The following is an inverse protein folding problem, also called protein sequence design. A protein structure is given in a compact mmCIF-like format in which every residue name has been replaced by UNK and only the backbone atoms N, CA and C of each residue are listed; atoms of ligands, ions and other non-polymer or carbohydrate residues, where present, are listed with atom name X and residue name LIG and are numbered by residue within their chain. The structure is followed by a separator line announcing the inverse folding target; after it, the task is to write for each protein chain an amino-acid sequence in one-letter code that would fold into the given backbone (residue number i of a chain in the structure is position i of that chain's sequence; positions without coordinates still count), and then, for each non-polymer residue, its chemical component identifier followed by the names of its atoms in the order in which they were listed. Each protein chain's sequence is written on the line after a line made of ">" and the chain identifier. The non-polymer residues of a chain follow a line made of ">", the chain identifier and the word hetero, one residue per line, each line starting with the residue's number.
data_IF_406122423612
#
_entry.id   IF_406122423612
#
_cell.length_a   1.000
_cell.length_b   1.000
_cell.length_c   1.000
_cell.angle_alpha   90.00
_cell.angle_beta   90.00
_cell.angle_gamma   90.00
#
_symmetry.space_group_name_H-M   'P 1'
#
loop_
_entity.id
_entity.type
_entity.pdbx_description
1 polymer ?
#
# COMPACT_ATOMS: atom_id res chain seq x y z
N UNK A 1 1.41 19.88 7.23
CA UNK A 1 1.33 20.07 5.76
C UNK A 1 -0.23 20.11 5.22
N UNK A 2 -0.97 20.15 4.00
CA UNK A 2 -2.12 19.80 3.46
C UNK A 2 -0.99 18.81 2.15
N UNK A 3 -1.77 17.52 1.54
CA UNK A 3 -1.54 16.89 0.58
C UNK A 3 -1.61 17.67 -0.80
N UNK A 4 -1.11 17.39 -1.60
CA UNK A 4 -1.07 17.93 -2.88
C UNK A 4 -2.09 16.68 -3.64
N UNK A 5 -2.90 17.61 -4.03
CA UNK A 5 -3.82 16.42 -5.38
C UNK A 5 -4.31 16.81 -6.70
N UNK A 6 -5.05 15.63 -7.80
CA UNK A 6 -5.11 16.15 -8.84
C UNK A 6 -6.02 17.14 -9.29
N UNK A 7 -5.63 18.24 -9.99
CA UNK A 7 -6.71 19.17 -10.36
C UNK A 7 -7.35 19.59 -8.84
N UNK A 8 -6.57 19.60 -7.69
CA UNK A 8 -7.70 19.95 -6.31
C UNK A 8 -9.09 19.00 -6.07
N UNK A 9 -9.11 17.72 -7.23
CA UNK A 9 -10.47 16.88 -7.01
C UNK A 9 -10.50 16.20 -5.76
N UNK A 10 -9.46 16.11 -4.86
CA UNK A 10 -8.94 15.05 -3.64
C UNK A 10 -9.57 13.89 -3.69
N UNK A 11 -8.73 12.55 -5.24
CA UNK A 11 -9.66 11.70 -5.77
C UNK A 11 -9.46 10.51 -5.07
N UNK A 12 -9.53 10.38 -3.50
CA UNK A 12 -9.60 9.40 -2.21
C UNK A 12 -10.48 9.89 -1.12
N UNK A 13 -11.15 8.54 -0.93
CA UNK A 13 -11.73 8.70 0.51
C UNK A 13 -10.78 7.82 1.89
N UNK A 14 -11.58 7.92 2.98
CA UNK A 14 -10.84 7.25 4.14
C UNK A 14 -11.80 6.24 4.67
N UNK A 15 -11.82 5.28 4.78
CA UNK A 15 -12.99 4.85 5.62
C UNK A 15 -11.92 4.28 6.96
N UNK A 16 -12.87 4.51 8.02
CA UNK A 16 -12.48 4.43 9.69
C UNK A 16 -13.15 3.26 10.35
N UNK A 17 -11.85 2.40 10.46
CA UNK A 17 -12.70 1.18 10.85
C UNK A 17 -12.10 1.07 12.73
N UNK A 18 -12.67 1.16 13.52
CA UNK A 18 -12.95 1.11 14.68
C UNK A 18 -13.66 -0.24 15.61
N UNK A 19 -15.03 -1.08 15.10
CA UNK A 19 -15.86 -1.65 15.66
C UNK A 19 -15.00 -2.95 15.33
N UNK A 20 -15.11 -3.70 16.71
CA UNK A 20 -14.24 -5.16 16.82
C UNK A 20 -14.63 -6.31 15.98
N UNK A 21 -16.21 -6.13 15.37
CA UNK A 21 -16.45 -7.11 14.79
C UNK A 21 -16.11 -6.83 12.91
N UNK A 22 -16.00 -5.53 12.19
CA UNK A 22 -15.55 -5.34 11.05
C UNK A 22 -14.14 -5.61 11.07
N UNK A 23 -13.45 -5.05 12.12
CA UNK A 23 -12.04 -5.45 12.21
C UNK A 23 -11.63 -7.44 11.93
N UNK A 24 -12.57 -7.62 12.79
CA UNK A 24 -12.69 -9.30 12.63
C UNK A 24 -12.61 -9.75 11.31
N UNK A 25 -13.37 -8.81 10.47
CA UNK A 25 -14.63 -9.26 9.20
C UNK A 25 -13.27 -8.64 8.29
N UNK A 26 -12.40 -7.80 8.35
CA UNK A 26 -11.06 -7.05 7.87
C UNK A 26 -10.09 -8.27 7.90
N UNK A 27 -9.69 -9.28 8.72
CA UNK A 27 -8.54 -9.40 9.38
C UNK A 27 -7.45 -10.67 8.38
N UNK A 28 -8.93 -11.31 7.98
CA UNK A 28 -8.80 -12.53 6.78
C UNK A 28 -7.94 -11.87 5.40
N UNK A 29 -8.46 -10.80 5.34
CA UNK A 29 -8.28 -9.66 4.06
C UNK A 29 -6.84 -9.25 3.91
N UNK A 30 -6.33 -9.38 5.10
CA UNK A 30 -4.83 -9.03 5.64
C UNK A 30 -3.71 -10.03 6.05
N UNK A 31 -4.33 -10.95 6.00
CA UNK A 31 -3.99 -12.67 6.19
C UNK A 31 -3.59 -12.71 7.31
N UNK A 32 -4.91 -12.16 8.59
CA UNK A 32 -4.78 -12.46 9.83
C UNK A 32 -3.63 -11.63 10.90
N UNK A 33 -2.93 -10.51 9.90
CA UNK A 33 -1.38 -9.59 10.61
C UNK A 33 -2.20 -9.21 12.03
N UNK A 34 -1.70 -9.72 13.66
CA UNK A 34 -2.69 -9.48 14.51
C UNK A 34 -3.16 -7.94 14.44
N UNK A 35 -2.25 -6.60 14.08
CA UNK A 35 -1.89 -5.77 14.46
C UNK A 35 -3.51 -4.90 13.71
N UNK A 36 -4.27 -5.98 13.00
CA UNK A 36 -5.37 -5.64 12.20
C UNK A 36 -6.98 -5.61 14.01
N UNK A 37 -6.86 -6.54 14.22
CA UNK A 37 -7.43 -6.60 15.47
C UNK A 37 -7.15 -5.82 16.49
N UNK A 38 -5.59 -5.83 16.64
CA UNK A 38 -5.35 -5.10 18.07
C UNK A 38 -5.01 -3.28 17.70
N UNK A 39 -4.88 -3.15 16.57
CA UNK A 39 -4.66 -1.65 17.01
C UNK A 39 -6.26 -0.98 17.19
N UNK A 40 -6.38 0.40 17.82
CA UNK A 40 -7.35 0.44 18.25
C UNK A 40 -8.48 1.72 17.11
N UNK A 41 -7.53 2.09 15.96
CA UNK A 41 -8.23 2.23 15.05
C UNK A 41 -7.67 1.00 13.29
N UNK A 42 -8.30 1.02 12.58
CA UNK A 42 -7.59 0.73 10.98
C UNK A 42 -8.44 1.73 10.01
N UNK A 43 -7.29 1.82 9.21
CA UNK A 43 -7.52 3.54 8.04
C UNK A 43 -7.52 2.41 6.86
N UNK A 44 -8.75 2.59 5.87
CA UNK A 44 -8.49 2.15 4.45
C UNK A 44 -8.85 3.37 3.77
N UNK A 45 -7.41 3.39 3.27
CA UNK A 45 -7.24 5.01 1.85
C UNK A 45 -7.86 4.53 0.39
N UNK A 46 -8.90 4.58 0.04
CA UNK A 46 -9.62 4.28 -1.03
C UNK A 46 -9.03 5.35 -2.31
N UNK A 47 -9.09 4.84 -3.44
CA UNK A 47 -8.64 5.67 -4.75
C UNK A 47 -10.01 5.81 -5.17
N UNK A 48 -10.72 7.21 -5.29
CA UNK A 48 -12.55 7.58 -5.27
C UNK A 48 -12.49 8.67 -6.38
N UNK A 49 -12.90 7.95 -7.28
CA UNK A 49 -13.67 8.77 -8.36
C UNK A 49 -15.07 8.95 -8.89
N UNK A 50 -15.84 8.35 -7.45
CA UNK A 50 -17.37 7.97 -7.67
C UNK A 50 -17.71 9.53 -6.94
N UNK A 51 -17.53 9.85 -6.16
CA UNK A 51 -17.27 11.54 -5.39
C UNK A 51 -17.63 12.67 -6.72
N UNK A 52 -16.81 12.48 -7.10
CA UNK A 52 -15.96 13.48 -8.72
C UNK A 52 -17.14 13.54 -9.50
N UNK A 53 -17.56 11.66 -10.05
CA UNK A 53 -18.54 11.25 -11.45
C UNK A 53 -19.55 12.00 -10.62
N UNK A 54 -20.55 11.78 -9.65
CA UNK A 54 -21.80 12.17 -8.51
C UNK A 54 -21.87 13.36 -9.11
N UNK A 55 -20.78 14.20 -8.49
CA UNK A 55 -20.49 15.82 -8.46
C UNK A 55 -20.73 16.04 -10.09
N UNK A 56 -19.78 15.44 -11.36
CA UNK A 56 -20.22 15.76 -12.44
C UNK A 56 -21.60 15.54 -13.07
N UNK A 57 -22.27 14.34 -12.74
CA UNK A 57 -23.57 14.15 -12.92
C UNK A 57 -24.77 15.29 -12.74
N UNK A 58 -24.29 15.71 -11.63
CA UNK A 58 -25.41 16.92 -10.29
C UNK A 58 -25.39 18.00 -11.50
N UNK A 59 -24.05 18.44 -12.09
CA UNK A 59 -23.86 19.49 -12.08
C UNK A 59 -23.76 19.92 -14.11
N UNK A 60 -25.02 18.45 -14.62
CA UNK A 60 -24.22 18.95 -16.38
C UNK A 60 -23.48 18.56 -17.19
N UNK A 61 -22.64 17.78 -16.27
CA UNK A 61 -21.20 17.43 -16.90
C UNK A 61 -20.90 15.93 -17.14
N UNK A 62 -20.53 15.64 -17.91
CA UNK A 62 -20.26 14.27 -18.48
C UNK A 62 -18.84 13.58 -17.97
N UNK A 63 -19.19 12.67 -17.27
CA UNK A 63 -17.83 11.97 -16.45
C UNK A 63 -17.19 11.29 -17.69
N UNK A 64 -16.24 11.04 -17.56
CA UNK A 64 -15.20 9.81 -17.87
C UNK A 64 -13.99 9.62 -17.47
N UNK A 65 -14.31 8.70 -15.79
CA UNK A 65 -13.64 8.72 -15.02
C UNK A 65 -13.37 6.43 -14.89
N UNK A 66 -13.94 6.33 -15.77
CA UNK A 66 -14.37 4.55 -15.80
C UNK A 66 -12.93 4.37 -16.71
N UNK A 67 -12.01 4.42 -15.83
CA UNK A 67 -10.42 4.07 -17.28
C UNK A 67 -9.57 4.02 -16.44
N UNK A 68 -8.39 3.20 -16.70
CA UNK A 68 -7.20 2.77 -15.83
C UNK A 68 -6.74 3.85 -15.50
N UNK A 69 -6.21 4.97 -16.43
CA UNK A 69 -5.79 5.96 -15.83
C UNK A 69 -6.10 7.03 -15.14
N UNK A 70 -7.85 7.13 -15.09
CA UNK A 70 -8.27 7.50 -13.83
C UNK A 70 -8.22 6.72 -12.65
N UNK A 71 -8.40 6.11 -12.84
CA UNK A 71 -7.39 4.68 -11.62
C UNK A 71 -6.14 5.21 -10.96
N UNK A 72 -5.62 5.30 -11.86
CA UNK A 72 -3.80 5.66 -11.69
C UNK A 72 -3.81 6.87 -10.60
N UNK A 73 -4.74 7.93 -11.54
CA UNK A 73 -4.64 9.09 -10.70
C UNK A 73 -4.93 9.63 -9.50
N UNK A 74 -6.60 8.41 -9.46
CA UNK A 74 -6.99 8.59 -8.31
C UNK A 74 -5.88 7.65 -7.27
N UNK A 75 -5.74 6.67 -7.39
CA UNK A 75 -4.43 5.78 -6.71
C UNK A 75 -3.49 6.71 -5.98
N UNK A 76 -2.77 7.54 -7.31
CA UNK A 76 -1.30 8.30 -6.65
C UNK A 76 -1.80 9.45 -5.69
N UNK A 77 -2.87 10.01 -5.77
CA UNK A 77 -3.48 11.09 -4.86
C UNK A 77 -3.98 10.26 -3.26
N UNK A 78 -4.56 9.44 -3.12
CA UNK A 78 -4.72 8.03 -2.13
C UNK A 78 -3.50 7.75 -1.34
N UNK A 79 -2.43 7.26 -2.09
CA UNK A 79 -0.97 7.05 -1.57
C UNK A 79 -0.27 8.02 -1.10
N UNK A 80 -0.38 9.84 -1.43
CA UNK A 80 0.50 10.90 -0.85
C UNK A 80 -0.68 10.85 0.03
N UNK A 81 -1.77 10.96 0.10
CA UNK A 81 -2.73 11.26 1.26
C UNK A 81 -2.64 10.41 2.69
N UNK A 82 -2.07 9.21 2.17
CA UNK A 82 -1.51 8.17 3.26
C UNK A 82 -0.56 8.51 4.18
N UNK A 83 0.53 8.72 2.81
CA UNK A 83 1.81 8.94 3.98
C UNK A 83 1.89 10.35 4.54
N UNK A 84 0.87 11.50 4.43
CA UNK A 84 1.09 13.00 4.68
C UNK A 84 0.43 12.23 6.02
N UNK A 85 -0.84 11.87 6.05
CA UNK A 85 -1.32 10.87 7.29
C UNK A 85 -0.34 10.61 8.28
N UNK A 86 0.31 9.48 8.12
CA UNK A 86 1.04 8.69 8.76
C UNK A 86 2.17 9.99 9.24
N UNK A 87 2.74 10.80 8.44
CA UNK A 87 4.11 11.60 8.92
C UNK A 87 3.24 12.56 9.97
N UNK A 88 1.66 13.26 10.06
CA UNK A 88 1.30 13.59 10.38
C UNK A 88 1.10 12.51 12.19
N UNK A 89 0.33 11.76 12.13
CA UNK A 89 0.42 10.53 13.12
C UNK A 89 1.17 10.72 14.29
N UNK A 90 2.63 9.90 13.14
CA UNK A 90 3.97 10.03 13.94
C UNK A 90 4.15 11.30 14.63
N UNK A 91 4.02 12.49 14.11
CA UNK A 91 4.89 13.26 14.67
C UNK A 91 3.56 14.34 16.24
N UNK A 92 2.32 13.55 16.36
CA UNK A 92 1.74 13.57 17.49
C UNK A 92 1.68 12.31 17.95
N UNK A 93 2.71 11.39 17.89
CA UNK A 93 3.40 10.38 18.55
C UNK A 93 2.36 9.10 18.47
N UNK A 94 1.36 8.57 17.40
CA UNK A 94 0.84 7.44 16.97
C UNK A 94 2.11 6.54 16.71
N UNK A 95 1.61 5.33 16.20
CA UNK A 95 2.20 4.48 15.76
C UNK A 95 1.49 4.06 14.38
N UNK A 96 1.99 3.72 13.32
CA UNK A 96 1.79 3.63 12.11
C UNK A 96 2.31 2.10 11.46
N UNK A 97 1.13 1.22 10.91
CA UNK A 97 1.49 0.15 10.02
C UNK A 97 0.81 -0.06 8.54
N UNK A 98 1.76 0.11 7.26
CA UNK A 98 1.13 0.13 6.14
C UNK A 98 0.70 -1.66 5.80
N UNK A 99 -0.33 -1.82 5.59
CA UNK A 99 -0.70 -3.44 5.03
C UNK A 99 -0.33 -3.13 3.48
N UNK A 100 0.51 -3.90 3.07
CA UNK A 100 0.79 -4.05 1.73
C UNK A 100 -0.51 -5.21 1.03
N UNK A 101 -1.16 -6.11 1.96
CA UNK A 101 -2.00 -7.07 1.70
C UNK A 101 -3.31 -6.27 1.27
N UNK A 102 -3.60 -5.01 1.11
CA UNK A 102 -4.75 -4.14 0.58
C UNK A 102 -4.77 -4.55 -1.01
N UNK A 103 -3.61 -4.34 -1.66
CA UNK A 103 -3.68 -4.66 -3.24
C UNK A 103 -3.47 -6.13 -3.17
N UNK A 104 -3.69 -7.09 -2.36
CA UNK A 104 -3.34 -8.49 -2.76
C UNK A 104 -4.90 -9.32 -2.34
N UNK A 105 -5.82 -8.76 -1.50
CA UNK A 105 -7.01 -9.21 -1.40
C UNK A 105 -8.03 -7.77 -1.78
N UNK A 106 -8.20 -7.30 -3.10
CA UNK A 106 -9.24 -5.99 -2.75
C UNK A 106 -10.32 -6.39 -2.87
N UNK A 107 -10.49 -7.11 -3.52
CA UNK A 107 -12.38 -7.44 -3.45
C UNK A 107 -12.85 -8.12 -2.36
N UNK A 108 -11.98 -9.00 -1.84
CA UNK A 108 -12.49 -8.51 -0.03
C UNK A 108 -12.84 -8.18 0.77
N UNK A 109 -12.08 -7.06 0.68
CA UNK A 109 -11.64 -5.51 1.60
C UNK A 109 -13.51 -4.66 0.64
N UNK A 110 -13.25 -4.58 -0.73
CA UNK A 110 -14.65 -3.89 -1.26
C UNK A 110 -15.60 -4.71 -0.20
N UNK A 111 -16.14 -5.80 -0.83
CA UNK A 111 -17.35 -6.82 -0.45
C UNK A 111 -17.50 -6.10 1.17
N UNK A 112 -16.22 -6.21 2.14
CA UNK A 112 -16.41 -6.16 3.31
C UNK A 112 -16.82 -4.60 3.77
N UNK A 113 -16.22 -3.86 2.95
CA UNK A 113 -16.65 -1.93 3.23
C UNK A 113 -17.71 -1.54 2.47
N UNK A 114 -18.22 -2.47 1.47
CA UNK A 114 -19.60 -1.98 0.35
C UNK A 114 -18.92 -0.99 -0.10
N UNK A 115 -17.62 -1.09 -0.99
CA UNK A 115 -16.84 0.41 -1.57
C UNK A 115 -17.78 -0.38 -2.86
N UNK A 116 -18.70 1.16 -3.57
CA UNK A 116 -19.08 1.27 -4.85
C UNK A 116 -18.16 1.45 -5.65
N UNK A 117 -18.86 1.05 -7.07
CA UNK A 117 -18.40 1.90 -8.69
C UNK A 117 -18.07 2.79 -8.19
N UNK A 118 -16.54 2.76 -9.24
CA UNK A 118 -15.13 4.30 -8.71
C UNK A 118 -14.54 4.26 -7.53
N UNK A 119 -14.78 3.15 -6.17
CA UNK A 119 -14.03 3.11 -5.43
C UNK A 119 -13.22 2.13 -5.43
N UNK A 120 -11.66 2.16 -5.22
CA UNK A 120 -11.05 1.22 -4.82
C UNK A 120 -10.35 1.29 -3.82
N UNK A 121 -9.69 -0.34 -3.28
CA UNK A 121 -8.59 0.25 -1.67
C UNK A 121 -6.90 0.12 -2.24
N UNK A 122 -6.55 1.27 -2.12
CA UNK A 122 -5.22 1.62 -2.43
C UNK A 122 -3.75 1.08 -1.04
N UNK A 123 -4.31 1.55 -0.37
CA UNK A 123 -3.78 1.68 1.18
C UNK A 123 -5.08 1.05 2.22
N UNK A 124 -4.02 0.19 3.19
CA UNK A 124 -4.53 0.26 4.78
C UNK A 124 -3.64 0.41 5.50
N UNK A 125 -3.85 1.08 7.07
CA UNK A 125 -2.64 1.28 7.87
C UNK A 125 -3.51 0.61 8.95
N UNK A 126 -3.00 0.19 9.94
CA UNK A 126 -2.97 0.15 11.57
C UNK A 126 -2.98 1.12 12.13
N UNK A 127 -3.31 1.92 12.92
CA UNK A 127 -3.01 3.30 14.14
C UNK A 127 -3.26 3.05 15.38
N UNK A 128 -2.51 3.73 16.40
CA UNK A 128 -2.66 3.08 17.99
C UNK A 128 -1.63 4.11 18.04
N UNK A 129 -1.42 4.05 20.03
CA UNK A 129 -0.50 4.57 20.66
C UNK A 129 0.60 3.11 20.55
N UNK A 130 1.92 3.13 20.28
CA UNK A 130 2.95 2.19 20.53
C UNK A 130 3.38 1.89 21.78
N UNK A 131 2.97 0.36 21.58
CA UNK A 131 3.16 -0.49 22.76
C UNK A 131 4.97 -0.93 22.65
N UNK A 132 5.73 -0.43 21.32
CA UNK A 132 6.81 -1.29 21.29
C UNK A 132 7.84 0.23 20.58
N UNK A 133 8.96 0.12 20.74
CA UNK A 133 9.82 1.13 19.93
C UNK A 133 11.01 0.19 19.12
N UNK A 134 10.74 -0.59 17.76
CA UNK A 134 11.44 -1.04 17.31
C UNK A 134 12.83 -0.10 16.85
N UNK A 135 13.79 -0.77 16.65
CA UNK A 135 15.22 -0.11 16.03
C UNK A 135 14.59 0.33 14.19
N UNK A 136 15.23 1.30 13.98
CA UNK A 136 14.73 1.50 12.70
C UNK A 136 15.49 0.70 11.69
N UNK A 137 14.96 0.40 11.10
CA UNK A 137 15.66 -0.83 9.60
C UNK A 137 16.28 0.22 8.51
N UNK A 138 17.38 -0.12 7.91
CA UNK A 138 18.41 0.54 7.11
C UNK A 138 17.83 0.94 5.69
N UNK A 139 18.71 1.54 4.92
CA UNK A 139 17.95 2.07 3.33
C UNK A 139 19.32 1.95 2.60
N UNK A 140 18.79 1.53 1.79
CA UNK A 140 19.85 1.69 0.32
C UNK A 140 20.33 3.33 0.60
N UNK A 141 21.85 3.06 0.32
CA UNK A 141 22.08 4.39 -0.24
C UNK A 141 21.58 5.19 -1.04
N UNK A 142 21.86 6.54 -1.49
CA UNK A 142 21.24 7.86 -1.85
C UNK A 142 21.27 7.23 -3.25
N UNK A 143 22.57 6.91 -3.68
CA UNK A 143 23.39 6.95 -5.02
C UNK A 143 22.48 5.64 -5.85
N UNK A 144 21.93 4.81 -4.98
CA UNK A 144 21.02 3.31 -6.01
C UNK A 144 19.49 3.94 -6.00
N UNK A 145 18.92 5.01 -5.88
CA UNK A 145 17.80 5.45 -5.95
C UNK A 145 17.78 6.98 -6.87
N UNK A 146 18.55 7.72 -6.57
CA UNK A 146 19.13 9.26 -7.13
C UNK A 146 19.58 8.96 -8.60
N UNK A 147 19.26 9.18 -9.71
CA UNK A 147 19.43 9.52 -10.97
C UNK A 147 19.66 10.79 -11.82
N UNK A 148 21.31 11.40 -11.80
CA UNK A 148 20.76 12.31 -12.81
C UNK A 148 20.67 12.03 -14.29
N UNK A 149 19.41 13.25 -14.41
CA UNK A 149 18.85 13.73 -15.78
C UNK A 149 18.31 12.14 -16.82
N UNK A 150 18.85 10.98 -16.55
CA UNK A 150 18.84 9.80 -17.15
C UNK A 150 18.86 8.45 -16.12
N UNK A 151 17.94 7.39 -16.12
CA UNK A 151 18.18 6.49 -15.36
C UNK A 151 19.60 5.42 -15.61
N UNK A 152 20.41 4.73 -15.08
CA UNK A 152 21.94 4.41 -14.74
C UNK A 152 21.47 3.31 -14.86
N UNK A 153 21.17 2.43 -15.55
CA UNK A 153 21.26 0.93 -14.96
C UNK A 153 22.65 0.14 -14.33
N UNK A 154 22.06 -0.79 -13.49
CA UNK A 154 22.46 -1.45 -12.35
C UNK A 154 23.76 -2.44 -12.41
N UNK A 155 25.08 -2.25 -12.54
CA UNK A 155 25.98 -3.33 -12.77
C UNK A 155 26.13 -4.35 -11.90
N UNK A 156 26.79 -5.29 -11.84
CA UNK A 156 26.79 -6.57 -10.52
C UNK A 156 27.65 -5.66 -9.38
N UNK A 157 28.71 -4.78 -9.77
CA UNK A 157 29.38 -3.98 -8.86
C UNK A 157 28.53 -2.96 -8.25
N UNK A 158 27.75 -2.36 -8.70
CA UNK A 158 26.79 -1.94 -8.16
C UNK A 158 25.85 -2.04 -7.26
N UNK A 159 25.56 -3.08 -7.67
CA UNK A 159 24.72 -4.16 -6.67
C UNK A 159 25.15 -4.62 -4.90
N UNK A 160 26.37 -5.25 -5.48
CA UNK A 160 27.23 -5.59 -4.19
C UNK A 160 27.62 -4.47 -3.68
N UNK A 161 27.52 -3.29 -3.96
CA UNK A 161 28.06 -1.73 -3.31
C UNK A 161 26.53 -1.81 -2.42
N UNK A 162 25.59 -1.35 -3.27
CA UNK A 162 24.18 -1.03 -2.34
C UNK A 162 23.71 -1.80 -1.65
N UNK A 163 24.03 -3.46 -1.87
CA UNK A 163 23.16 -4.23 -0.91
C UNK A 163 23.80 -5.00 0.05
N UNK A 164 25.57 -4.87 0.30
CA UNK A 164 26.28 -4.71 0.76
C UNK A 164 25.39 -4.87 2.20
N UNK A 165 25.30 -3.39 2.82
CA UNK A 165 25.21 -3.45 4.09
C UNK A 165 23.92 -4.21 4.92
N UNK A 166 22.64 -4.10 3.63
CA UNK A 166 21.24 -4.67 4.20
C UNK A 166 21.73 -6.24 3.99
N UNK A 167 22.32 -7.22 3.37
CA UNK A 167 22.64 -8.75 3.36
C UNK A 167 23.47 -8.90 4.27
N UNK A 168 24.27 -7.74 5.04
CA UNK A 168 25.23 -7.90 6.36
C UNK A 168 24.56 -7.67 8.09
N UNK A 169 23.60 -7.38 7.35
CA UNK A 169 22.89 -7.10 9.33
C UNK A 169 22.52 -8.19 9.79
N UNK A 170 22.69 -8.27 11.18
CA UNK A 170 22.52 -9.20 11.93
C UNK A 170 21.09 -10.04 11.86
N UNK A 171 20.13 -9.14 11.91
CA UNK A 171 18.32 -9.59 11.65
C UNK A 171 18.27 -10.03 10.25
N UNK A 172 18.78 -9.42 8.71
CA UNK A 172 18.89 -9.91 7.39
C UNK A 172 19.86 -11.58 7.55
N UNK A 173 20.80 -11.88 7.75
CA UNK A 173 21.65 -13.10 8.06
C UNK A 173 20.95 -14.31 8.69
N UNK A 174 20.47 -14.00 10.16
CA UNK A 174 19.46 -14.48 10.69
C UNK A 174 17.67 -14.98 9.93
N UNK A 175 17.57 -13.92 9.08
CA UNK A 175 16.36 -13.88 8.09
C UNK A 175 16.64 -15.04 7.16
N UNK A 176 17.76 -14.87 6.70
CA UNK A 176 18.16 -16.17 5.52
C UNK A 176 18.47 -17.26 6.07
N UNK A 177 19.05 -17.50 7.31
CA UNK A 177 19.39 -18.50 7.97
C UNK A 177 18.01 -19.09 8.46
N UNK A 178 17.04 -18.67 8.73
CA UNK A 178 16.09 -19.01 9.64
C UNK A 178 14.91 -19.80 8.02
N UNK A 179 14.95 -19.36 7.11
CA UNK A 179 14.34 -19.56 5.65
C UNK A 179 15.31 -20.63 4.70
N UNK A 180 16.26 -21.01 5.17
CA UNK A 180 17.00 -22.00 4.88
C UNK A 180 17.43 -21.63 3.24
N UNK A 181 18.20 -20.40 3.54
CA UNK A 181 18.30 -20.13 1.81
C UNK A 181 19.82 -19.66 1.88
N UNK A 182 20.30 -19.03 1.06
CA UNK A 182 21.78 -18.93 0.60
C UNK A 182 21.87 -17.68 1.06
N UNK A 183 21.05 -16.66 0.18
CA UNK A 183 21.22 -15.30 -0.01
C UNK A 183 20.02 -14.61 0.50
N UNK A 184 19.59 -13.25 1.13
CA UNK A 184 18.90 -12.33 0.85
C UNK A 184 17.71 -12.72 -0.11
N UNK A 185 17.95 -12.26 -0.96
CA UNK A 185 17.27 -12.49 -2.54
C UNK A 185 16.62 -13.24 -2.37
N UNK A 186 16.92 -14.13 -2.48
CA UNK A 186 16.43 -16.05 -2.07
C UNK A 186 14.63 -16.30 -1.77
N UNK A 187 15.08 -15.53 -0.29
CA UNK A 187 14.23 -14.77 0.74
C UNK A 187 13.19 -14.34 -0.09
N UNK A 188 13.41 -13.26 -0.64
CA UNK A 188 12.01 -12.49 -0.88
C UNK A 188 11.90 -13.25 -2.28
N UNK A 189 12.48 -13.57 -3.12
CA UNK A 189 11.76 -14.47 -4.64
C UNK A 189 11.40 -15.84 -4.41
N UNK A 190 11.73 -16.83 -3.89
CA UNK A 190 11.75 -18.31 -3.48
C UNK A 190 10.11 -18.05 -2.49
N UNK A 191 10.16 -17.15 -1.51
CA UNK A 191 9.04 -17.36 -0.38
C UNK A 191 8.15 -16.02 -0.15
N UNK A 192 9.08 -15.25 -0.01
CA UNK A 192 7.66 -13.62 0.36
C UNK A 192 7.18 -13.07 -0.91
N UNK A 193 7.73 -13.03 -2.07
CA UNK A 193 6.96 -12.53 -3.07
C UNK A 193 6.96 -13.48 -4.60
N UNK A 194 6.51 -14.20 -4.49
CA UNK A 194 7.06 -15.41 -5.13
C UNK A 194 6.50 -15.22 -6.70
N UNK A 195 7.10 -15.37 -7.37
CA UNK A 195 6.61 -15.58 -9.03
C UNK A 195 4.96 -15.63 -8.95
N UNK A 196 4.91 -17.07 -8.88
CA UNK A 196 3.43 -17.56 -8.64
C UNK A 196 2.51 -17.16 -8.31
N UNK A 197 2.94 -16.36 -6.63
CA UNK A 197 2.03 -15.73 -6.16
C UNK A 197 1.52 -14.13 -6.78
N UNK A 198 2.64 -13.40 -7.08
CA UNK A 198 3.00 -12.29 -8.06
C UNK A 198 2.18 -12.07 -9.25
N UNK A 199 2.11 -13.33 -10.28
CA UNK A 199 0.96 -13.57 -11.05
C UNK A 199 -0.21 -13.56 -10.86
N UNK A 200 -0.55 -14.67 -9.77
CA UNK A 200 -2.09 -14.64 -9.14
C UNK A 200 -2.80 -13.89 -8.77
N UNK A 201 -2.11 -13.02 -7.79
CA UNK A 201 -2.40 -11.97 -7.29
C UNK A 201 -2.83 -10.56 -8.47
N UNK A 202 -2.10 -10.18 -9.25
CA UNK A 202 -1.74 -9.52 -10.11
C UNK A 202 -3.69 -10.05 -11.39
N UNK A 203 -4.08 -11.35 -11.31
CA UNK A 203 -5.22 -11.18 -12.21
C UNK A 203 -6.40 -10.84 -11.24
N UNK A 204 -6.35 -11.38 -9.96
CA UNK A 204 -7.28 -11.22 -8.73
C UNK A 204 -7.34 -8.74 -8.94
N UNK A 205 -6.51 -8.66 -8.46
CA UNK A 205 -6.69 -7.27 -8.77
C UNK A 205 -7.03 -6.74 -9.82
N UNK A 206 -6.64 -7.26 -10.97
CA UNK A 206 -7.23 -6.90 -12.26
C UNK A 206 -8.66 -6.77 -12.87
N UNK A 207 -9.15 -7.91 -11.98
CA UNK A 207 -10.60 -8.05 -11.92
C UNK A 207 -11.05 -7.41 -10.92
N UNK A 208 -10.82 -6.89 -9.91
CA UNK A 208 -11.24 -6.20 -9.10
C UNK A 208 -11.13 -4.94 -9.85
N UNK A 209 -10.34 -4.42 -10.47
CA UNK A 209 -10.65 -2.93 -10.91
C UNK A 209 -11.72 -3.03 -12.12
N UNK A 210 -11.76 -4.28 -12.80
CA UNK A 210 -13.13 -4.14 -13.94
C UNK A 210 -14.33 -4.13 -13.28
N UNK A 211 -14.56 -4.98 -12.22
CA UNK A 211 -15.49 -5.02 -11.58
C UNK A 211 -16.28 -3.51 -11.21
N UNK A 212 -15.01 -3.09 -10.68
CA UNK A 212 -15.46 -1.45 -9.59
C UNK A 212 -15.26 -0.72 -10.99
N UNK A 213 -15.18 -0.74 -11.97
CA UNK A 213 -15.78 0.21 -13.57
C UNK A 213 -14.02 0.71 -13.77
N UNK A 214 -13.18 0.58 -13.12
CA UNK A 214 -11.80 0.88 -13.53
C UNK A 214 -10.79 0.20 -14.91
N UNK A 215 -11.37 -0.31 -15.67
CA UNK A 215 -11.29 -0.98 -17.09
C UNK A 215 -12.45 -1.45 -17.39
#
# INVERSE_FOLDING_TARGET
>A
MRTPTMGNLQLYSVVITRDAEKKALLAPSHFNQPMVTEAPVVLTFCADFNRTTQWALNRKATPGYDNFLSFLNAATDALLYCQTFCNLAEAEGLGTCFLGTTIYQPQSIIDTLQLPRLVFPIATITLGYPDENPAQCERLPLESIIHEETYTDYSAALIDCFYHEKENTPENKHFVEINNKETLAQVFTDLRYTKRDNEALSKTTLEALKQQGFL
#
